data_IF_784514019922
#
_entry.id   IF_784514019922
#
_cell.length_a   1.000
_cell.length_b   1.000
_cell.length_c   1.000
_cell.angle_alpha   90.00
_cell.angle_beta   90.00
_cell.angle_gamma   90.00
#
_symmetry.space_group_name_H-M   'P 1'
#
loop_
_entity.id
_entity.type
_entity.pdbx_description
1 polymer ?
#
# COMPACT_ATOMS: atom_id res chain seq x y z
N UNK A 1 -20.05 2.66 0.99
CA UNK A 1 -19.10 2.18 0.94
C UNK A 1 -18.69 2.79 2.74
N UNK A 2 -18.12 1.47 3.10
CA UNK A 2 -17.36 1.00 4.61
C UNK A 2 -15.94 1.18 4.93
N UNK A 3 -14.95 1.77 5.44
CA UNK A 3 -14.17 1.40 5.85
C UNK A 3 -13.81 0.93 7.16
N UNK A 4 -13.21 -0.19 7.20
CA UNK A 4 -12.44 -0.50 8.87
C UNK A 4 -11.49 -0.23 9.57
N UNK A 5 -10.48 -0.44 8.62
CA UNK A 5 -9.60 0.25 9.62
C UNK A 5 -8.25 0.90 8.29
N UNK A 6 -7.16 1.26 9.16
CA UNK A 6 -5.54 1.41 8.25
C UNK A 6 -5.53 -0.01 8.10
N UNK A 7 -5.15 -0.32 6.71
CA UNK A 7 -4.52 -1.87 6.75
C UNK A 7 -3.04 -1.65 6.52
N UNK A 8 -2.81 -0.85 5.87
CA UNK A 8 -1.11 -1.04 5.65
C UNK A 8 -0.53 0.86 5.41
N UNK A 9 0.31 1.05 5.81
CA UNK A 9 1.28 2.57 5.39
C UNK A 9 2.52 1.84 4.46
N UNK A 10 2.32 2.49 3.70
CA UNK A 10 3.68 2.22 2.38
C UNK A 10 4.98 3.03 2.55
N UNK A 11 5.95 2.73 3.08
CA UNK A 11 6.70 3.56 3.33
C UNK A 11 8.30 2.89 2.29
N UNK A 12 8.21 4.21 1.73
CA UNK A 12 9.67 3.80 0.42
C UNK A 12 10.94 4.22 0.88
N UNK A 13 11.68 2.59 0.62
CA UNK A 13 12.65 2.92 1.31
C UNK A 13 13.81 2.92 0.35
N UNK A 14 15.11 3.25 0.46
CA UNK A 14 16.38 2.72 -0.88
C UNK A 14 16.99 0.83 -0.20
N UNK A 15 17.03 0.59 1.00
CA UNK A 15 17.12 -0.65 1.30
C UNK A 15 16.69 -0.85 2.37
N UNK A 16 15.87 -2.49 2.54
CA UNK A 16 15.22 -3.35 3.21
C UNK A 16 16.36 -3.28 4.46
N UNK A 17 17.24 -3.74 3.58
CA UNK A 17 18.48 -4.30 4.75
C UNK A 17 18.76 -3.30 5.87
N UNK A 18 18.97 -2.13 5.12
CA UNK A 18 19.32 -0.94 5.84
C UNK A 18 18.31 -0.54 6.93
N UNK A 19 16.45 -0.36 6.49
CA UNK A 19 15.26 0.30 7.04
C UNK A 19 15.00 -0.66 8.45
N UNK A 20 15.26 -2.04 8.30
CA UNK A 20 15.11 -3.12 9.26
C UNK A 20 15.21 -2.72 10.57
N UNK A 21 16.64 -2.86 10.64
CA UNK A 21 16.95 -2.28 11.91
C UNK A 21 16.34 -1.10 13.13
N UNK A 22 15.86 -0.01 12.28
CA UNK A 22 15.11 0.55 13.40
C UNK A 22 13.93 -0.01 13.92
N UNK A 23 13.15 -0.52 12.53
CA UNK A 23 11.90 -1.57 13.06
C UNK A 23 11.97 -2.41 14.25
N UNK A 24 12.80 -3.16 13.84
CA UNK A 24 13.16 -4.79 14.88
C UNK A 24 14.30 -3.90 16.13
N UNK A 25 15.20 -3.51 16.01
CA UNK A 25 15.85 -3.04 17.30
C UNK A 25 15.60 -1.94 18.04
N UNK A 26 15.45 -1.06 17.38
CA UNK A 26 14.84 0.14 18.00
C UNK A 26 13.28 0.28 18.35
N UNK A 27 12.21 -0.27 17.47
CA UNK A 27 10.95 -0.12 17.79
C UNK A 27 10.53 -1.71 18.52
N UNK A 28 11.21 -2.64 18.22
CA UNK A 28 11.00 -3.75 18.83
C UNK A 28 9.89 -4.47 17.77
N UNK A 29 9.63 -4.32 16.61
CA UNK A 29 8.78 -4.65 16.00
C UNK A 29 9.69 -6.14 15.24
N UNK A 30 8.63 -7.11 14.56
CA UNK A 30 9.02 -8.21 14.10
C UNK A 30 8.75 -7.97 12.17
N UNK A 31 9.61 -7.85 11.26
CA UNK A 31 9.14 -8.53 9.76
C UNK A 31 8.84 -9.76 10.20
N UNK A 32 7.67 -10.41 9.44
CA UNK A 32 7.39 -11.82 9.42
C UNK A 32 6.98 -12.16 7.73
N UNK A 33 7.66 -11.15 6.98
CA UNK A 33 7.72 -12.03 5.76
C UNK A 33 8.25 -10.88 4.80
N UNK A 34 8.48 -10.97 3.42
CA UNK A 34 9.15 -10.54 2.70
C UNK A 34 9.06 -11.01 1.04
N UNK A 35 7.93 -10.36 0.61
CA UNK A 35 7.83 -10.46 -0.75
C UNK A 35 8.03 -9.63 -2.13
N UNK A 36 8.27 -10.61 -3.37
CA UNK A 36 8.47 -9.56 -4.61
C UNK A 36 7.35 -9.31 -4.86
N UNK A 37 6.56 -8.07 -5.12
CA UNK A 37 5.28 -8.08 -5.92
C UNK A 37 5.48 -7.53 -7.78
N UNK A 38 5.50 -8.12 -8.66
CA UNK A 38 6.85 -8.17 -9.74
C UNK A 38 6.15 -7.06 -10.61
N UNK A 39 4.41 -6.69 -10.55
CA UNK A 39 4.37 -6.36 -11.59
C UNK A 39 3.92 -4.91 -10.75
N UNK A 40 3.90 -4.58 -9.73
CA UNK A 40 4.47 -2.86 -8.85
C UNK A 40 5.87 -2.74 -9.22
N UNK A 41 6.65 -3.61 -9.34
CA UNK A 41 8.23 -3.26 -9.32
C UNK A 41 9.07 -3.12 -7.84
N UNK A 42 8.33 -3.67 -7.17
CA UNK A 42 8.71 -3.36 -5.74
C UNK A 42 9.31 -4.72 -4.77
N UNK A 43 10.25 -4.63 -3.83
CA UNK A 43 10.44 -5.54 -3.15
C UNK A 43 9.27 -5.37 -1.80
N UNK A 44 8.72 -6.28 -0.90
CA UNK A 44 8.13 -5.18 0.19
C UNK A 44 8.51 -6.18 1.52
N UNK A 45 8.78 -5.47 2.49
CA UNK A 45 8.75 -6.15 4.01
C UNK A 45 7.83 -5.87 4.87
N UNK A 46 7.08 -6.92 5.49
CA UNK A 46 5.76 -6.63 6.39
C UNK A 46 6.23 -6.81 7.98
N UNK A 47 5.71 -5.01 8.20
CA UNK A 47 5.88 -5.67 9.91
C UNK A 47 4.62 -5.12 10.56
N UNK A 48 3.67 -6.20 11.83
CA UNK A 48 2.56 -6.02 12.14
C UNK A 48 2.88 -5.07 13.36
N UNK A 49 1.61 -3.65 13.85
CA UNK A 49 1.13 -3.48 14.55
C UNK A 49 -0.16 -3.69 14.82
N UNK A 50 -0.61 -4.00 15.86
CA UNK A 50 -2.47 -3.73 16.11
C UNK A 50 -2.96 -5.00 14.33
N UNK A 51 -4.14 -4.05 13.89
CA UNK A 51 -4.71 -4.31 12.62
C UNK A 51 -3.63 -4.03 11.68
N UNK A 52 -2.94 -2.95 11.69
CA UNK A 52 -2.13 -1.81 10.52
C UNK A 52 -0.94 -2.69 10.67
N UNK A 53 -0.64 -3.05 9.06
CA UNK A 53 1.21 -2.92 9.18
C UNK A 53 1.68 -1.76 8.02
N UNK A 54 3.48 -1.52 8.85
CA UNK A 54 4.25 -1.41 7.66
C UNK A 54 4.47 -2.41 6.97
N UNK A 55 4.77 -1.72 5.81
CA UNK A 55 5.04 -2.34 4.51
C UNK A 55 6.21 -1.14 4.09
N UNK A 56 7.69 -1.58 3.97
CA UNK A 56 8.54 -1.37 3.50
C UNK A 56 8.60 -1.63 2.35
N UNK A 57 8.86 -0.84 1.23
CA UNK A 57 8.93 -0.75 0.30
C UNK A 57 10.27 -0.38 -0.92
N UNK A 58 10.84 -1.23 -1.16
CA UNK A 58 12.33 -1.35 -1.86
C UNK A 58 12.35 -1.53 -3.64
N UNK A 59 12.53 -0.59 -4.52
CA UNK A 59 12.16 -0.37 -5.65
C UNK A 59 13.18 -1.74 -5.91
N UNK A 60 12.42 -2.48 -7.15
CA UNK A 60 13.47 -3.43 -8.33
C UNK A 60 13.54 -3.22 -9.34
N UNK A 61 13.23 -1.52 -9.81
CA UNK A 61 13.26 -0.93 -11.21
C UNK A 61 13.39 0.43 -10.96
N UNK A 62 14.43 1.36 -11.01
CA UNK A 62 14.11 2.55 -10.98
C UNK A 62 13.54 3.22 -11.48
N UNK A 63 12.98 2.65 -13.00
CA UNK A 63 11.47 3.44 -13.86
C UNK A 63 10.23 3.24 -12.91
N UNK A 64 10.47 2.14 -11.63
CA UNK A 64 9.43 1.52 -11.75
C UNK A 64 8.23 2.73 -10.35
N UNK A 65 7.16 3.21 -10.19
CA UNK A 65 6.38 3.85 -8.74
C UNK A 65 7.16 4.21 -7.70
N UNK A 66 8.03 2.90 -6.86
CA UNK A 66 8.74 3.57 -6.09
C UNK A 66 10.14 4.29 -6.53
N UNK A 67 10.41 3.73 -7.57
CA UNK A 67 11.99 4.37 -7.61
C UNK A 67 11.71 5.63 -8.27
N UNK A 68 10.94 6.18 -8.80
CA UNK A 68 10.54 7.27 -9.49
C UNK A 68 10.19 8.26 -7.93
N UNK A 69 9.41 7.87 -7.00
CA UNK A 69 9.26 8.50 -5.95
C UNK A 69 10.56 8.65 -5.54
N UNK A 70 11.20 7.88 -4.63
CA UNK A 70 12.54 8.31 -3.99
C UNK A 70 13.77 9.22 -5.08
N UNK A 71 13.41 8.93 -6.36
CA UNK A 71 14.50 9.78 -6.91
C UNK A 71 13.61 11.16 -7.29
N UNK A 72 12.27 11.26 -6.90
CA UNK A 72 11.98 12.96 -6.38
C UNK A 72 11.87 13.51 -5.40
N UNK A 73 11.08 12.77 -4.14
CA UNK A 73 10.98 13.05 -2.76
C UNK A 73 11.88 12.44 -1.50
N UNK A 74 12.89 11.54 -1.48
CA UNK A 74 13.73 10.64 -1.09
C UNK A 74 12.69 9.44 -0.31
N UNK A 75 13.11 8.96 0.55
CA UNK A 75 12.63 7.83 1.23
C UNK A 75 11.28 8.52 2.69
N UNK A 76 10.48 7.88 2.18
CA UNK A 76 9.38 8.66 3.29
C UNK A 76 7.84 7.82 2.88
N UNK A 77 6.90 8.15 3.60
CA UNK A 77 5.67 7.62 3.29
C UNK A 77 4.95 7.57 1.88
N UNK A 78 4.69 6.37 1.61
CA UNK A 78 4.43 6.66 -0.26
C UNK A 78 2.92 6.48 -0.43
N UNK A 79 2.08 5.67 0.68
CA UNK A 79 0.88 5.54 0.29
C UNK A 79 0.39 4.88 1.50
N UNK A 80 -0.99 5.80 1.71
CA UNK A 80 -2.21 4.69 2.71
C UNK A 80 -2.94 4.09 2.45
N UNK A 81 -3.31 2.70 2.57
CA UNK A 81 -4.36 1.95 2.50
C UNK A 81 -5.05 1.65 3.18
N UNK A 82 -6.29 1.69 3.29
CA UNK A 82 -7.79 1.30 3.50
C UNK A 82 -7.88 0.16 3.68
N UNK A 83 -8.43 -0.55 4.62
CA UNK A 83 -9.31 -1.88 4.18
C UNK A 83 -11.26 -1.79 3.90
N UNK A 84 -11.31 -1.89 3.32
CA UNK A 84 -12.82 -1.80 2.67
C UNK A 84 -14.22 -2.99 3.27
N UNK A 85 -14.96 -2.71 3.78
CA UNK A 85 -15.14 -4.31 4.25
C UNK A 85 -16.71 -4.94 3.39
N UNK A 86 -17.42 -3.99 2.31
CA UNK A 86 -18.18 -4.51 2.01
C UNK A 86 -18.64 -4.08 0.11
N UNK A 87 -17.14 -4.65 -0.47
CA UNK A 87 -17.32 -4.03 -1.81
C UNK A 87 -15.77 -3.69 -2.28
N UNK A 88 -14.75 -4.41 -2.70
CA UNK A 88 -13.99 -2.88 -3.27
C UNK A 88 -14.10 -2.43 -4.86
N UNK A 89 -14.76 -3.72 -5.70
CA UNK A 89 -15.61 -2.79 -6.79
C UNK A 89 -16.71 -2.07 -6.71
N UNK A 90 -17.64 -2.28 -5.76
CA UNK A 90 -18.67 -1.23 -5.26
C UNK A 90 -18.24 -0.02 -5.10
N UNK A 91 -17.30 0.18 -4.21
CA UNK A 91 -16.82 1.58 -3.71
C UNK A 91 -16.09 2.19 -4.46
N UNK A 92 -15.18 1.73 -5.57
CA UNK A 92 -14.85 2.45 -6.90
C UNK A 92 -16.04 2.84 -7.53
N UNK A 93 -16.80 2.55 -8.00
CA UNK A 93 -17.92 2.82 -8.50
C UNK A 93 -18.73 4.23 -8.27
N UNK A 94 -19.02 4.01 -6.39
CA UNK A 94 -19.49 5.13 -5.99
C UNK A 94 -18.13 6.22 -5.64
N UNK A 95 -17.18 5.97 -5.84
CA UNK A 95 -16.40 7.04 -5.68
C UNK A 95 -16.08 7.86 -6.86
N UNK A 96 -15.86 7.11 -7.67
CA UNK A 96 -15.61 7.72 -9.30
C UNK A 96 -17.63 8.53 -9.69
N UNK A 97 -18.25 8.00 -9.63
CA UNK A 97 -19.52 8.85 -9.35
C UNK A 97 -19.67 9.99 -8.83
N UNK A 98 -18.27 10.47 -7.50
CA UNK A 98 -18.33 11.50 -6.89
C UNK A 98 -17.26 12.54 -7.21
N UNK A 99 -16.76 12.22 -8.52
CA UNK A 99 -15.37 13.07 -9.25
C UNK A 99 -14.82 12.66 -8.81
N UNK A 100 -14.33 11.70 -8.08
CA UNK A 100 -12.56 11.12 -7.57
C UNK A 100 -11.82 10.38 -9.11
N UNK A 101 -10.64 11.05 -9.41
CA UNK A 101 -10.23 10.18 -10.64
C UNK A 101 -9.47 9.01 -9.49
N UNK A 102 -9.75 7.86 -10.26
CA UNK A 102 -8.80 6.67 -10.17
C UNK A 102 -7.43 6.29 -10.77
N UNK A 103 -6.83 5.76 -10.34
CA UNK A 103 -5.95 5.15 -10.65
C UNK A 103 -5.97 3.43 -11.51
N UNK A 104 -6.95 2.92 -10.92
CA UNK A 104 -7.58 1.40 -11.17
C UNK A 104 -8.58 1.52 -10.90
N UNK A 105 -9.43 1.99 -11.84
CA UNK A 105 -10.98 1.70 -12.43
C UNK A 105 -11.41 0.03 -12.03
N UNK A 106 -10.45 -0.93 -11.67
CA UNK A 106 -11.11 -2.37 -11.18
C UNK A 106 -10.17 -3.02 -10.40
N UNK A 107 -10.02 -3.55 -9.42
CA UNK A 107 -9.73 -4.24 -8.22
C UNK A 107 -8.53 -4.95 -9.20
N UNK A 108 -7.25 -5.00 -8.99
CA UNK A 108 -6.10 -5.92 -9.27
C UNK A 108 -5.23 -6.69 -8.03
N UNK A 109 -4.62 -7.40 -8.18
CA UNK A 109 -4.28 -8.20 -7.29
C UNK A 109 -2.70 -7.88 -6.71
N UNK A 110 -2.59 -7.07 -5.28
CA UNK A 110 -1.39 -7.16 -5.03
C UNK A 110 -0.82 -7.79 -3.77
N UNK A 111 -0.23 -7.01 -3.23
CA UNK A 111 0.54 -7.79 -1.77
C UNK A 111 -0.04 -8.93 -1.16
N UNK A 112 0.45 -9.78 -0.50
CA UNK A 112 -0.38 -10.37 0.24
C UNK A 112 -1.85 -11.45 -0.10
N UNK A 113 -2.02 -11.25 -1.39
CA UNK A 113 -2.77 -11.62 -2.41
C UNK A 113 -4.34 -11.15 -2.11
N UNK A 114 -3.85 -9.45 -1.50
CA UNK A 114 -5.41 -8.66 -1.35
C UNK A 114 -5.79 -8.68 -2.72
N UNK A 115 -6.99 -8.03 -2.75
CA UNK A 115 -7.38 -6.86 -3.85
C UNK A 115 -6.94 -5.73 -3.47
N UNK A 116 -6.80 -5.00 -4.57
CA UNK A 116 -5.98 -3.53 -4.37
C UNK A 116 -6.58 -2.35 -5.68
N UNK A 117 -6.95 -1.07 -5.40
CA UNK A 117 -6.79 -0.61 -6.09
C UNK A 117 -6.44 0.95 -5.37
N UNK A 118 -5.83 1.99 -6.24
CA UNK A 118 -5.61 2.96 -6.26
C UNK A 118 -6.39 4.27 -6.45
N UNK A 119 -6.23 5.42 -6.07
CA UNK A 119 -7.32 6.57 -6.17
C UNK A 119 -5.93 7.96 -6.37
N UNK A 120 -6.03 8.71 -7.52
CA UNK A 120 -5.51 9.68 -7.85
C UNK A 120 -5.00 11.02 -6.62
N UNK A 121 -3.79 10.74 -7.01
CA UNK A 121 -3.15 11.98 -5.71
C UNK A 121 -3.90 13.35 -5.66
N UNK A 122 -4.04 13.80 -7.36
CA UNK A 122 -5.16 15.16 -7.05
C UNK A 122 -5.94 15.38 -6.44
N UNK A 123 -6.97 13.89 -6.76
CA UNK A 123 -8.55 14.08 -5.85
C UNK A 123 -8.39 13.08 -4.33
N UNK A 124 -6.93 13.27 -3.77
CA UNK A 124 -7.16 13.16 -2.36
C UNK A 124 -6.28 13.85 -1.74
N UNK A 125 -5.82 15.04 -2.20
CA UNK A 125 -5.21 15.90 -1.54
C UNK A 125 -4.14 15.41 -1.02
N UNK A 126 -3.27 15.14 -2.30
CA UNK A 126 -2.16 14.68 -2.57
C UNK A 126 -1.58 13.47 -2.10
N UNK A 127 -2.39 12.61 -0.98
CA UNK A 127 -1.93 11.19 -0.88
C UNK A 127 -2.07 10.43 -1.57
N UNK A 128 -1.76 9.74 -2.10
CA UNK A 128 -1.68 8.41 -2.60
C UNK A 128 -2.29 7.40 -2.07
N UNK A 129 -3.37 7.26 -2.51
CA UNK A 129 -4.45 6.15 -1.33
C UNK A 129 -4.87 5.01 -2.07
N UNK A 130 -5.03 4.30 -1.43
CA UNK A 130 -4.69 2.35 -1.74
C UNK A 130 -6.60 2.20 -1.16
N UNK A 131 -7.59 1.19 -1.58
CA UNK A 131 -8.31 0.64 -1.16
C UNK A 131 -7.87 -0.95 -1.15
N UNK A 132 -8.16 -1.46 -0.43
CA UNK A 132 -7.97 -2.98 -0.15
C UNK A 132 -8.90 -3.89 0.49
N UNK A 133 -9.03 -4.90 -0.33
CA UNK A 133 -10.38 -5.97 -0.55
C UNK A 133 -9.90 -7.45 0.52
N UNK A 134 -10.04 -8.00 1.04
CA UNK A 134 -9.84 -9.67 1.28
C UNK A 134 -10.73 -10.36 0.22
N UNK A 135 -10.00 -10.88 -1.07
CA UNK A 135 -11.03 -11.86 -1.78
C UNK A 135 -11.73 -12.73 -1.35
N UNK A 136 -11.67 -13.34 -0.46
CA UNK A 136 -12.30 -14.41 0.68
C UNK A 136 -13.58 -13.60 1.42
N UNK A 137 -13.52 -12.16 1.51
CA UNK A 137 -14.36 -12.15 2.01
C UNK A 137 -14.29 -11.58 3.52
N UNK A 138 -13.19 -11.88 4.03
CA UNK A 138 -12.70 -11.63 5.10
C UNK A 138 -11.96 -10.27 5.59
N UNK A 139 -12.27 -10.11 6.44
CA UNK A 139 -10.81 -8.73 7.76
C UNK A 139 -9.77 -8.66 6.53
N UNK A 140 -9.06 -8.06 6.01
CA UNK A 140 -7.76 -7.63 6.05
C UNK A 140 -7.18 -7.94 6.96
#
# INVERSE_FOLDING_TARGET
MKLSHIEHLGIAVKSIEAALPFYEKVLGMECYAVEEVADQKVKTAFLKIGQTKIELLESTDPEGPVGKFIEKKGEGIHHIAFAVEDGLQEALETIELQGIQLIDKKPRRGAEGLNIAFLHPKSTIGVLTELCENPNGSTC
#
